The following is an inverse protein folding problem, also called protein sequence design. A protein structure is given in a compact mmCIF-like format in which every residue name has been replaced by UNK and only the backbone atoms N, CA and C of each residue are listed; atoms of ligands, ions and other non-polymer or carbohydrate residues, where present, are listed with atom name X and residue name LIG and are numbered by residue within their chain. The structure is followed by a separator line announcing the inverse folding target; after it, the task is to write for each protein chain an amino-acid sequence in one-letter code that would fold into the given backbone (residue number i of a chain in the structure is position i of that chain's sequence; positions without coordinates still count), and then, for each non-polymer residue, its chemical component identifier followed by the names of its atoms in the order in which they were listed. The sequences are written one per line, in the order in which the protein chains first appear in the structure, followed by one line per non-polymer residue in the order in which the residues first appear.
data_IF_305203412756
#
_entry.id   IF_305203412756
#
_cell.length_a   1.000
_cell.length_b   1.000
_cell.length_c   1.000
_cell.angle_alpha   90.00
_cell.angle_beta   90.00
_cell.angle_gamma   90.00
#
_symmetry.space_group_name_H-M   'P 1'
#
loop_
_entity.id
_entity.type
_entity.pdbx_description
1 polymer ?
#
# COMPACT_ATOMS: atom_id res chain seq x y z
N UNK A 1 -31.22 21.76 -1.89
CA UNK A 1 -29.86 21.35 -1.79
C UNK A 1 -29.83 19.98 -0.93
N UNK A 2 -29.84 19.12 -1.88
CA UNK A 2 -29.33 17.75 -1.87
C UNK A 2 -27.92 17.66 -0.89
N UNK A 3 -27.26 17.50 -0.22
CA UNK A 3 -25.84 17.10 0.28
C UNK A 3 -25.92 15.79 0.16
N UNK A 4 -24.75 15.86 -0.96
CA UNK A 4 -24.28 14.65 -1.18
C UNK A 4 -23.61 13.83 -0.15
N UNK A 5 -24.44 13.24 1.19
CA UNK A 5 -23.55 12.65 2.21
C UNK A 5 -22.54 11.60 1.30
N UNK A 6 -21.32 12.08 0.91
CA UNK A 6 -20.16 11.82 0.98
C UNK A 6 -20.10 10.75 2.06
N UNK A 7 -20.40 9.06 2.13
CA UNK A 7 -20.30 8.42 3.27
C UNK A 7 -18.86 8.50 3.84
N UNK A 8 -18.63 9.89 5.26
CA UNK A 8 -17.39 9.93 5.93
C UNK A 8 -16.93 8.18 6.25
N UNK A 9 -15.90 8.07 5.36
CA UNK A 9 -15.00 6.90 5.55
C UNK A 9 -14.89 7.23 6.84
N UNK A 10 -15.45 6.15 7.59
CA UNK A 10 -14.58 6.46 9.14
C UNK A 10 -13.27 5.37 9.23
N UNK A 11 -12.08 6.38 8.95
CA UNK A 11 -10.72 5.71 8.55
C UNK A 11 -10.01 6.26 9.96
N UNK A 12 -8.64 5.34 10.53
CA UNK A 12 -8.11 5.72 10.80
C UNK A 12 -6.36 6.07 10.17
N UNK A 13 -5.41 6.48 10.13
CA UNK A 13 -4.63 7.32 9.68
C UNK A 13 -3.49 6.44 10.21
N UNK A 14 -2.51 6.10 9.57
CA UNK A 14 -1.00 5.07 9.68
C UNK A 14 -0.27 5.71 9.18
N UNK A 15 1.07 5.06 9.13
CA UNK A 15 2.36 5.06 8.82
C UNK A 15 3.33 4.52 9.03
N UNK A 16 4.00 3.83 8.26
CA UNK A 16 4.75 2.93 8.90
C UNK A 16 6.14 3.40 9.25
N UNK A 17 6.93 2.60 10.32
CA UNK A 17 8.20 3.33 11.03
C UNK A 17 8.40 2.08 11.19
N UNK A 18 10.15 2.14 11.04
CA UNK A 18 10.90 1.10 10.89
C UNK A 18 11.40 0.54 12.61
N UNK A 19 11.84 -0.51 13.35
CA UNK A 19 11.57 -0.84 14.75
C UNK A 19 13.06 0.16 14.62
N UNK A 20 14.26 0.30 14.30
CA UNK A 20 15.23 1.24 14.83
C UNK A 20 14.99 2.46 15.01
N UNK A 21 13.51 2.90 14.64
CA UNK A 21 13.57 4.34 14.39
C UNK A 21 13.19 5.01 16.05
N UNK A 22 13.91 5.82 16.71
CA UNK A 22 13.62 6.13 18.38
C UNK A 22 12.24 7.39 17.93
N UNK A 23 11.19 7.01 18.87
CA UNK A 23 10.10 8.11 18.77
C UNK A 23 10.15 9.37 19.05
N UNK A 24 11.33 9.68 19.34
CA UNK A 24 11.73 11.26 19.31
C UNK A 24 11.96 12.10 18.24
N UNK A 25 12.29 11.52 17.47
CA UNK A 25 12.87 11.41 15.94
C UNK A 25 11.96 12.17 15.00
N UNK A 26 10.43 11.92 15.75
CA UNK A 26 9.81 11.72 14.00
C UNK A 26 8.70 13.42 14.60
N UNK A 27 9.44 14.15 13.63
CA UNK A 27 9.11 15.67 13.35
C UNK A 27 8.05 16.12 12.37
N UNK A 28 8.65 15.28 10.82
CA UNK A 28 7.31 16.10 10.23
C UNK A 28 6.69 14.62 9.21
N UNK A 29 5.19 14.56 9.38
CA UNK A 29 4.62 13.75 8.77
C UNK A 29 4.74 13.72 7.37
N UNK A 30 5.38 13.43 6.10
CA UNK A 30 4.83 13.36 4.83
C UNK A 30 3.31 13.07 4.03
N UNK A 31 2.38 13.39 3.85
CA UNK A 31 1.52 13.42 3.60
C UNK A 31 1.62 11.60 2.29
N UNK A 32 2.68 11.58 1.72
CA UNK A 32 2.20 10.27 1.08
C UNK A 32 2.98 9.30 1.70
N UNK A 33 3.39 8.86 2.42
CA UNK A 33 3.73 8.27 3.73
C UNK A 33 2.27 7.84 4.28
N UNK A 34 1.23 8.60 4.53
CA UNK A 34 -0.10 8.09 5.34
C UNK A 34 -0.86 7.29 4.42
N UNK A 35 -1.11 6.11 4.90
CA UNK A 35 -2.20 4.95 4.48
C UNK A 35 -3.47 5.22 5.69
N UNK A 36 -4.37 4.96 4.79
CA UNK A 36 -5.83 5.20 5.65
C UNK A 36 -6.50 3.84 5.66
N UNK A 37 -7.07 3.23 6.67
CA UNK A 37 -7.09 2.04 6.78
C UNK A 37 -8.63 2.24 7.46
N UNK A 38 -9.77 1.83 6.94
CA UNK A 38 -11.45 1.60 7.08
C UNK A 38 -11.71 1.41 8.67
N UNK A 39 -12.28 2.03 9.59
CA UNK A 39 -12.72 1.62 10.70
C UNK A 39 -14.35 0.65 11.12
N UNK A 40 -14.21 0.06 11.85
CA UNK A 40 -15.91 -1.01 12.52
C UNK A 40 -16.11 0.15 13.87
N UNK A 41 -17.10 0.05 13.86
CA UNK A 41 -18.20 0.27 15.15
C UNK A 41 -18.17 -0.56 15.85
N UNK A 42 -17.69 -1.06 17.20
CA UNK A 42 -18.57 -2.32 17.84
C UNK A 42 -19.36 -1.98 18.04
N UNK A 43 -21.28 -2.81 17.97
CA UNK A 43 -22.54 -2.42 18.08
C UNK A 43 -22.65 -1.91 19.67
N UNK A 44 -22.10 -2.93 20.29
CA UNK A 44 -22.45 -2.90 22.16
C UNK A 44 -22.09 -1.67 22.69
N UNK A 45 -20.44 -2.03 22.45
CA UNK A 45 -19.38 -0.44 22.74
C UNK A 45 -19.51 0.77 22.05
N UNK A 46 -20.06 0.68 21.09
CA UNK A 46 -19.72 1.88 20.37
C UNK A 46 -18.50 2.60 20.23
N UNK A 47 -17.26 1.37 20.89
CA UNK A 47 -15.80 1.76 20.53
C UNK A 47 -15.57 1.58 18.78
N UNK A 48 -14.74 2.36 18.08
CA UNK A 48 -14.53 2.51 16.75
C UNK A 48 -13.14 1.73 17.01
N UNK A 49 -12.91 0.67 16.15
CA UNK A 49 -11.79 -0.03 15.66
C UNK A 49 -11.41 -0.62 14.57
N UNK A 50 -9.91 -0.86 14.38
CA UNK A 50 -9.49 -1.32 13.21
C UNK A 50 -9.01 -2.87 13.83
N UNK A 51 -9.48 -3.94 12.56
CA UNK A 51 -9.17 -5.02 12.74
C UNK A 51 -7.30 -5.33 12.19
N UNK A 52 -6.68 -5.95 13.12
CA UNK A 52 -5.28 -6.01 13.23
C UNK A 52 -4.94 -7.01 11.59
N UNK A 53 -5.62 -7.53 11.06
CA UNK A 53 -5.56 -8.20 9.73
C UNK A 53 -5.44 -7.27 8.68
N UNK A 54 -6.17 -5.75 8.52
CA UNK A 54 -5.85 -4.99 8.03
C UNK A 54 -4.96 -4.10 7.59
N UNK A 55 -4.57 -4.02 9.19
CA UNK A 55 -3.24 -3.29 9.32
C UNK A 55 -2.02 -4.64 8.69
N UNK A 56 -2.09 -5.67 8.85
CA UNK A 56 -1.07 -6.77 8.50
C UNK A 56 -1.12 -6.41 7.07
N UNK A 57 -2.09 -6.30 6.37
CA UNK A 57 -2.27 -6.58 4.42
C UNK A 57 -2.16 -5.37 4.03
N UNK A 58 -1.67 -4.04 4.99
CA UNK A 58 -1.62 -2.75 4.80
C UNK A 58 -0.10 -2.84 4.80
N UNK A 59 0.46 -3.35 5.51
CA UNK A 59 1.82 -4.07 6.46
C UNK A 59 2.19 -4.97 6.67
N UNK A 60 2.86 -5.51 5.11
CA UNK A 60 3.06 -6.91 5.44
C UNK A 60 3.89 -7.51 6.73
N UNK A 61 4.77 -6.58 7.42
CA UNK A 61 5.90 -6.63 8.40
C UNK A 61 5.47 -6.28 9.86
N UNK A 62 4.48 -5.50 9.94
CA UNK A 62 3.95 -5.07 11.24
C UNK A 62 3.73 -5.99 12.09
N UNK A 63 4.79 -5.28 13.65
CA UNK A 63 4.84 -6.02 14.69
C UNK A 63 3.87 -5.25 15.87
N UNK A 64 3.85 -4.42 15.99
CA UNK A 64 2.96 -3.62 16.49
C UNK A 64 2.54 -2.13 16.28
N UNK A 65 1.39 -1.59 16.59
CA UNK A 65 1.05 -0.27 16.85
C UNK A 65 1.23 0.60 17.74
N UNK A 66 1.98 2.25 18.04
CA UNK A 66 1.85 2.93 18.74
C UNK A 66 1.70 4.52 18.72
N UNK A 67 1.09 4.89 19.89
CA UNK A 67 1.33 6.22 19.56
C UNK A 67 2.25 7.11 20.00
N UNK A 68 2.72 7.82 19.52
CA UNK A 68 4.46 8.24 19.72
C UNK A 68 5.03 7.42 20.68
N UNK A 69 5.46 7.37 21.92
CA UNK A 69 6.01 6.85 22.97
C UNK A 69 4.80 5.89 23.72
N UNK A 70 3.77 5.22 23.24
CA UNK A 70 2.72 4.52 23.61
C UNK A 70 2.63 3.56 22.71
N UNK A 71 3.04 1.96 23.17
CA UNK A 71 2.20 1.19 22.63
C UNK A 71 0.85 0.84 22.81
N UNK A 72 0.31 0.74 21.51
CA UNK A 72 -1.43 0.81 21.81
C UNK A 72 -1.79 -0.90 22.11
N UNK A 73 -2.37 -0.95 23.17
CA UNK A 73 -2.38 -2.48 22.94
C UNK A 73 -3.86 -3.23 22.33
N UNK A 74 -3.96 -4.34 22.01
CA UNK A 74 -5.27 -5.04 21.78
C UNK A 74 -6.05 -5.42 22.64
N UNK A 75 -7.46 -4.63 22.50
CA UNK A 75 -8.90 -4.20 22.81
C UNK A 75 -8.94 -5.58 23.47
N UNK A 76 -8.91 -5.68 25.13
CA UNK A 76 -9.73 -6.74 25.49
C UNK A 76 -11.05 -7.22 25.73
N UNK A 77 -11.36 -8.40 26.43
CA UNK A 77 -12.52 -9.12 26.65
C UNK A 77 -12.90 -8.28 28.06
N UNK A 78 -13.88 -8.79 29.03
CA UNK A 78 -14.28 -8.88 30.16
C UNK A 78 -13.03 -9.60 31.36
N UNK A 79 -12.20 -10.87 30.72
CA UNK A 79 -11.65 -11.27 30.95
C UNK A 79 -9.93 -11.05 30.76
N UNK A 80 -10.08 -9.65 30.34
CA UNK A 80 -8.56 -9.01 30.25
C UNK A 80 -7.69 -9.72 28.47
N UNK A 81 -8.44 -10.78 28.39
CA UNK A 81 -7.62 -11.70 27.27
C UNK A 81 -8.47 -10.75 25.90
N UNK A 82 -6.96 -10.52 24.68
CA UNK A 82 -7.25 -10.20 23.81
C UNK A 82 -8.05 -11.03 22.99
N UNK A 83 -9.31 -9.83 22.35
CA UNK A 83 -10.33 -10.14 21.70
C UNK A 83 -10.16 -11.07 20.27
N UNK A 84 -10.32 -11.99 20.04
CA UNK A 84 -10.45 -12.85 18.08
C UNK A 84 -11.81 -12.13 17.81
N UNK A 85 -11.49 -11.48 16.72
CA UNK A 85 -10.37 -11.50 16.02
C UNK A 85 -9.45 -9.97 16.63
N UNK A 86 -8.29 -9.97 17.05
CA UNK A 86 -7.49 -9.32 17.28
C UNK A 86 -7.51 -7.82 16.64
N UNK A 87 -8.28 -6.60 17.93
CA UNK A 87 -8.39 -5.26 17.17
C UNK A 87 -7.54 -4.18 17.95
N UNK A 88 -7.47 -3.54 17.28
CA UNK A 88 -6.76 -1.82 17.73
C UNK A 88 -8.14 -0.93 18.20
N UNK A 89 -7.74 -0.38 18.89
CA UNK A 89 -8.65 0.82 19.06
C UNK A 89 -8.62 1.97 18.10
N UNK A 90 -9.63 2.80 17.29
CA UNK A 90 -9.04 3.92 16.82
C UNK A 90 -8.76 4.96 17.67
N UNK A 91 -8.30 5.67 17.03
CA UNK A 91 -7.77 7.25 17.25
C UNK A 91 -7.73 8.38 16.75
N UNK A 92 -9.00 8.77 16.56
CA UNK A 92 -9.31 10.41 15.64
C UNK A 92 -8.39 11.22 16.02
N UNK A 93 -8.13 11.93 14.72
CA UNK A 93 -7.44 13.34 14.44
C UNK A 93 -6.08 13.07 14.47
N UNK A 94 -5.35 11.51 14.91
CA UNK A 94 -4.25 10.99 15.11
C UNK A 94 -3.49 9.98 14.20
N UNK A 95 -2.51 10.65 13.13
CA UNK A 95 -1.57 9.59 12.62
C UNK A 95 -0.52 8.39 13.74
N UNK A 96 -0.92 7.00 13.22
CA UNK A 96 -0.38 5.95 14.19
C UNK A 96 0.67 5.46 13.56
N UNK A 97 1.41 4.98 14.59
CA UNK A 97 2.59 4.07 13.83
C UNK A 97 2.60 3.10 13.79
N UNK A 98 2.74 2.45 12.54
CA UNK A 98 2.92 0.92 12.59
C UNK A 98 4.04 0.44 12.34
N UNK A 99 4.53 0.09 13.59
CA UNK A 99 6.36 -0.54 13.71
C UNK A 99 6.35 -1.58 12.84
N UNK A 100 7.29 -1.80 11.87
CA UNK A 100 8.24 -2.74 11.08
C UNK A 100 8.94 -3.76 10.92
N UNK A 101 8.79 -4.76 11.17
CA UNK A 101 10.12 -5.48 11.42
C UNK A 101 11.30 -6.08 10.57
N UNK A 102 11.20 -5.52 9.03
CA UNK A 102 12.17 -5.92 8.54
C UNK A 102 13.48 -5.41 8.48
N UNK A 103 14.47 -5.57 7.07
CA UNK A 103 15.60 -5.13 7.55
C UNK A 103 15.13 -3.59 6.42
N UNK A 104 16.04 -2.35 6.88
CA UNK A 104 16.04 -1.58 6.61
C UNK A 104 16.81 -1.52 5.24
N UNK A 105 16.58 -1.54 4.27
CA UNK A 105 17.02 -1.52 2.84
C UNK A 105 17.63 -0.43 2.59
N UNK A 106 18.70 0.09 2.89
CA UNK A 106 18.60 1.68 2.75
C UNK A 106 18.17 1.81 1.14
N UNK A 107 16.91 2.29 0.38
CA UNK A 107 17.00 2.92 -1.08
C UNK A 107 18.41 4.16 -0.76
N UNK A 108 19.20 3.73 -0.55
CA UNK A 108 20.40 4.67 -1.78
C UNK A 108 19.48 5.08 -2.54
N UNK A 109 19.03 6.66 -2.48
CA UNK A 109 18.79 7.05 -3.42
C UNK A 109 19.66 7.59 -4.79
N UNK A 110 18.45 6.59 -5.85
CA UNK A 110 20.17 6.10 -6.67
C UNK A 110 20.17 7.42 -7.25
N UNK A 111 20.92 8.29 -7.12
CA UNK A 111 21.17 9.49 -7.70
C UNK A 111 21.63 8.93 -9.37
N UNK A 112 20.67 9.15 -10.19
CA UNK A 112 21.54 9.03 -11.16
C UNK A 112 22.74 9.58 -12.04
N UNK A 113 23.62 8.30 -12.01
CA UNK A 113 24.76 8.84 -12.78
C UNK A 113 24.64 10.03 -13.80
N UNK A 114 25.11 11.12 -13.27
CA UNK A 114 25.40 12.22 -15.02
C UNK A 114 25.39 11.11 -15.87
N UNK A 115 24.30 11.24 -17.36
CA UNK A 115 24.83 11.19 -18.61
C UNK A 115 25.98 11.96 -18.83
N UNK A 116 27.32 11.72 -18.76
CA UNK A 116 28.16 12.22 -19.66
C UNK A 116 29.68 10.75 -20.07
N UNK A 117 29.38 10.36 -20.62
CA UNK A 117 30.95 9.56 -20.98
C UNK A 117 30.26 7.94 -20.96
N UNK A 118 29.66 7.70 -21.89
CA UNK A 118 30.14 5.91 -22.47
C UNK A 118 29.69 5.44 -23.35
N UNK A 119 29.81 5.30 -24.66
CA UNK A 119 29.50 4.84 -25.82
C UNK A 119 30.25 3.29 -25.63
N UNK A 120 29.46 2.11 -26.44
CA UNK A 120 29.65 0.92 -26.01
C UNK A 120 29.56 -0.01 -25.50
N UNK A 121 28.33 -0.78 -25.02
CA UNK A 121 28.09 -2.11 -25.92
C UNK A 121 26.73 -2.76 -24.83
N UNK A 122 26.14 -3.12 -26.10
CA UNK A 122 25.00 -3.88 -25.67
C UNK A 122 24.87 -5.31 -25.89
N UNK A 123 24.52 -6.13 -24.84
CA UNK A 123 24.04 -7.20 -25.25
C UNK A 123 22.58 -7.40 -25.70
N UNK A 124 22.46 -7.77 -26.78
CA UNK A 124 21.22 -8.34 -26.46
C UNK A 124 20.26 -8.98 -26.30
N UNK A 125 18.95 -8.50 -26.36
CA UNK A 125 17.94 -9.30 -25.25
C UNK A 125 16.63 -9.41 -26.28
N UNK A 126 15.84 -10.30 -26.56
CA UNK A 126 15.06 -10.40 -27.68
C UNK A 126 13.92 -9.03 -27.68
N UNK A 127 13.65 -8.93 -28.75
CA UNK A 127 11.98 -8.52 -29.07
C UNK A 127 11.12 -9.67 -29.06
N UNK A 128 9.91 -9.37 -28.39
CA UNK A 128 8.89 -10.40 -28.70
C UNK A 128 7.80 -9.01 -28.99
N UNK A 129 7.39 -10.23 -30.61
CA UNK A 129 6.63 -8.99 -31.21
C UNK A 129 5.11 -9.86 -31.03
N UNK A 130 4.51 -8.56 -30.55
CA UNK A 130 3.08 -9.06 -30.23
C UNK A 130 2.25 -8.72 -32.12
N UNK A 131 2.79 -9.59 -32.65
CA UNK A 131 1.73 -8.71 -34.40
C UNK A 131 0.52 -10.15 -34.09
N UNK A 132 -0.26 -8.89 -34.15
CA UNK A 132 -2.18 -9.13 -34.12
C UNK A 132 -2.16 -9.06 -35.76
N UNK A 133 -2.42 -10.55 -36.12
CA UNK A 133 -2.88 -10.94 -37.37
C UNK A 133 -4.12 -11.28 -37.22
N UNK A 134 -4.97 -10.47 -38.49
CA UNK A 134 -6.44 -10.08 -39.21
C UNK A 134 -6.63 -10.86 -40.08
N UNK A 135 -7.58 -11.67 -40.39
CA UNK A 135 -7.66 -12.86 -41.56
C UNK A 135 -8.02 -12.08 -42.74
N UNK A 136 -7.69 -12.53 -43.78
CA UNK A 136 -7.95 -13.02 -45.38
C UNK A 136 -9.24 -12.18 -45.57
N UNK A 137 -8.84 -11.74 -46.81
CA UNK A 137 -9.17 -11.20 -47.86
C UNK A 137 -9.23 -12.12 -48.85
N UNK A 138 -10.05 -12.50 -49.64
CA UNK A 138 -10.49 -13.78 -50.70
C UNK A 138 -10.01 -13.00 -51.81
N UNK A 139 -9.55 -13.42 -52.53
CA UNK A 139 -8.83 -13.53 -53.86
C UNK A 139 -9.85 -13.57 -55.42
N UNK A 140 -9.81 -12.91 -56.16
CA UNK A 140 -10.31 -12.84 -57.21
C UNK A 140 -9.75 -13.49 -58.32
N UNK A 141 -10.05 -14.24 -59.29
CA UNK A 141 -8.74 -15.03 -60.24
C UNK A 141 -9.44 -14.82 -61.15
N UNK A 142 -8.46 -13.89 -62.34
CA UNK A 142 -8.60 -13.13 -63.55
C UNK A 142 -8.06 -14.34 -64.54
N UNK A 143 -8.52 -15.50 -65.15
CA UNK A 143 -8.64 -15.86 -66.43
C UNK A 143 -7.79 -15.47 -67.35
N UNK A 144 -7.33 -16.22 -68.06
CA UNK A 144 -5.88 -15.26 -69.20
C UNK A 144 -6.68 -15.38 -70.75
N UNK A 145 -6.09 -14.60 -71.46
CA UNK A 145 -6.80 -15.32 -73.28
C UNK A 145 -5.78 -15.88 -73.66
N UNK A 146 -6.46 -16.98 -74.58
CA UNK A 146 -5.57 -17.81 -75.52
C UNK A 146 -5.92 -17.32 -76.87
N UNK A 147 -5.13 -16.87 -77.70
CA UNK A 147 -5.07 -16.83 -79.28
C UNK A 147 -6.14 -17.53 -79.96
#
# INVERSE_FOLDING_TARGET
MVYEHTPQVHAQAFRAVHKSYKPSTITCVDPDDIIYIGCHTDPYTHINFILWSDIEQAFGEALFVRSRTILLPYLKGSDYRPLEPKRIAAVPDMVLDVVMGGELVALTKVAYPNKAQAQASQPNFLHIDYTLKAPLKMSKAVVAPKK
#
